data_IF_473859004830
#
_entry.id   IF_473859004830
#
_cell.length_a   1.000
_cell.length_b   1.000
_cell.length_c   1.000
_cell.angle_alpha   90.00
_cell.angle_beta   90.00
_cell.angle_gamma   90.00
#
_symmetry.space_group_name_H-M   'P 1'
#
loop_
_entity.id
_entity.type
_entity.pdbx_description
1 polymer ?
#
# COMPACT_ATOMS: atom_id res chain seq x y z
N UNK A 1 -29.49 18.83 5.75
CA UNK A 1 -29.40 18.07 5.39
C UNK A 1 -28.34 17.40 5.37
N UNK A 2 -28.18 16.75 6.94
CA UNK A 2 -26.90 15.15 6.77
C UNK A 2 -27.45 14.33 5.89
N UNK A 3 -25.83 14.31 4.61
CA UNK A 3 -25.76 13.34 4.42
C UNK A 3 -25.24 11.93 4.89
N UNK A 4 -26.38 11.20 5.05
CA UNK A 4 -26.06 9.93 5.59
C UNK A 4 -25.06 9.36 5.02
N UNK A 5 -23.96 9.35 5.61
CA UNK A 5 -22.87 8.43 5.33
C UNK A 5 -23.78 6.77 5.17
N UNK A 6 -23.41 6.26 4.33
CA UNK A 6 -23.70 4.87 3.97
C UNK A 6 -22.89 3.77 4.23
N UNK A 7 -22.48 2.76 4.94
CA UNK A 7 -21.53 1.65 4.82
C UNK A 7 -20.40 1.58 3.62
N UNK A 8 -21.93 1.73 2.64
CA UNK A 8 -21.22 1.13 1.01
C UNK A 8 -20.98 2.53 0.65
N UNK A 9 -21.43 3.59 0.78
CA UNK A 9 -20.48 4.92 0.07
C UNK A 9 -18.95 4.89 0.92
N UNK A 10 -18.60 4.68 1.84
CA UNK A 10 -17.40 4.67 2.72
C UNK A 10 -16.54 3.71 2.11
N UNK A 11 -17.39 2.43 1.84
CA UNK A 11 -16.80 1.31 1.10
C UNK A 11 -16.20 1.35 0.08
N UNK A 12 -16.51 2.37 -1.24
CA UNK A 12 -16.50 2.69 -2.35
C UNK A 12 -15.72 3.48 -2.09
N UNK A 13 -15.16 4.19 -1.55
CA UNK A 13 -14.12 5.36 -1.83
C UNK A 13 -12.86 5.14 -0.69
N UNK A 14 -12.46 3.43 -0.40
CA UNK A 14 -11.49 2.97 -0.44
C UNK A 14 -10.17 2.53 -1.42
N UNK A 15 -10.87 2.54 -2.71
CA UNK A 15 -10.37 1.58 -4.02
C UNK A 15 -9.54 3.55 -3.77
N UNK A 16 -10.11 4.27 -4.05
CA UNK A 16 -9.73 5.32 -4.30
C UNK A 16 -8.39 6.05 -3.43
N UNK A 17 -8.93 5.90 -2.17
CA UNK A 17 -8.05 5.72 -0.40
C UNK A 17 -6.94 5.45 -0.90
N UNK A 18 -7.03 3.87 -0.95
CA UNK A 18 -5.67 2.69 -1.28
C UNK A 18 -5.02 3.28 -2.58
N UNK A 19 -5.52 3.61 -3.78
CA UNK A 19 -5.07 3.92 -4.82
C UNK A 19 -4.12 5.55 -5.15
N UNK A 20 -4.82 6.04 -4.70
CA UNK A 20 -3.72 7.73 -4.29
C UNK A 20 -2.71 7.27 -3.02
N UNK A 21 -2.63 6.54 -1.97
CA UNK A 21 -1.40 6.65 -1.19
C UNK A 21 -0.89 5.22 -1.93
N UNK A 22 -0.96 4.39 -2.55
CA UNK A 22 0.12 3.48 -3.24
C UNK A 22 1.09 4.49 -4.22
N UNK A 23 0.05 5.35 -4.98
CA UNK A 23 0.49 6.26 -6.20
C UNK A 23 1.53 7.44 -5.35
N UNK A 24 1.03 8.07 -4.28
CA UNK A 24 1.96 8.73 -3.75
C UNK A 24 2.55 7.97 -2.79
N UNK A 25 2.96 7.44 -2.18
CA UNK A 25 4.45 6.51 -1.66
C UNK A 25 5.28 6.35 -2.81
N UNK A 26 4.81 5.65 -3.77
CA UNK A 26 5.74 5.04 -4.98
C UNK A 26 6.23 6.20 -5.46
N UNK A 27 5.92 7.63 -5.64
CA UNK A 27 6.20 8.78 -5.90
C UNK A 27 7.28 9.52 -5.33
N UNK A 28 6.71 9.26 -4.10
CA UNK A 28 7.70 9.77 -2.74
C UNK A 28 9.07 8.74 -2.71
N UNK A 29 8.83 7.92 -2.95
CA UNK A 29 10.03 6.69 -3.04
C UNK A 29 11.58 7.01 -4.23
N UNK A 30 11.30 7.88 -5.16
CA UNK A 30 11.62 8.22 -5.69
C UNK A 30 12.70 10.29 -4.99
N UNK A 31 11.72 10.84 -4.96
CA UNK A 31 11.58 12.19 -4.58
C UNK A 31 12.43 11.94 -3.16
N UNK A 32 12.27 11.43 -1.97
CA UNK A 32 12.90 10.78 -0.62
C UNK A 32 12.95 9.54 -0.55
N UNK A 33 13.99 8.71 -1.07
CA UNK A 33 13.90 7.31 -0.75
C UNK A 33 14.33 7.05 0.80
N UNK A 34 15.14 7.72 1.19
CA UNK A 34 15.05 7.30 2.67
C UNK A 34 14.25 7.81 3.99
N UNK A 35 13.22 8.25 3.92
CA UNK A 35 11.78 8.78 4.03
C UNK A 35 10.83 8.09 4.36
N UNK A 36 10.66 7.70 2.75
CA UNK A 36 9.98 6.77 1.93
C UNK A 36 9.87 5.48 2.81
N UNK A 37 10.85 4.86 2.95
CA UNK A 37 11.28 3.69 3.65
C UNK A 37 11.06 3.74 5.22
N UNK A 38 10.74 4.83 5.97
CA UNK A 38 10.66 5.26 7.22
C UNK A 38 8.86 5.01 7.64
N UNK A 39 8.07 5.32 6.52
CA UNK A 39 6.67 4.72 6.54
C UNK A 39 6.20 3.27 6.81
N UNK A 40 7.49 2.53 6.27
CA UNK A 40 7.17 1.00 6.62
C UNK A 40 7.94 0.64 7.91
N UNK A 41 8.24 1.68 8.50
CA UNK A 41 9.26 1.32 10.38
C UNK A 41 10.59 0.49 9.73
N UNK A 42 10.79 1.02 8.69
CA UNK A 42 12.30 0.58 8.26
C UNK A 42 13.13 1.82 8.24
N UNK A 43 14.45 1.70 9.07
CA UNK A 43 15.58 2.95 9.42
C UNK A 43 16.65 2.58 8.61
N UNK A 44 17.11 3.12 7.50
CA UNK A 44 18.21 2.92 6.98
C UNK A 44 19.06 2.60 8.00
N UNK A 45 20.42 1.63 8.21
CA UNK A 45 21.81 2.46 9.07
C UNK A 45 21.77 3.94 9.17
N UNK A 46 21.85 3.99 10.76
CA UNK A 46 22.37 5.43 11.03
C UNK A 46 24.01 5.45 10.47
N UNK A 47 23.88 6.70 10.09
CA UNK A 47 25.10 7.23 9.59
C UNK A 47 26.38 6.87 9.87
N UNK A 48 26.74 5.83 10.15
CA UNK A 48 28.22 5.24 10.58
C UNK A 48 29.37 5.82 9.23
N UNK A 49 30.33 6.31 9.87
CA UNK A 49 31.24 6.72 8.84
C UNK A 49 31.88 5.05 8.24
N UNK A 50 31.13 4.41 7.16
CA UNK A 50 31.45 3.44 7.07
C UNK A 50 30.60 2.43 6.27
N UNK A 51 29.23 3.21 5.29
CA UNK A 51 28.18 2.93 4.32
C UNK A 51 29.15 2.85 2.92
N UNK A 52 29.86 1.89 2.44
CA UNK A 52 30.13 1.61 1.39
C UNK A 52 29.07 2.28 0.21
N UNK A 53 29.18 3.43 -0.61
CA UNK A 53 28.70 3.67 -2.11
C UNK A 53 27.99 2.93 -2.80
N UNK A 54 28.59 1.42 -2.53
CA UNK A 54 27.78 0.61 -2.98
C UNK A 54 26.65 -0.01 -2.22
N UNK A 55 26.62 0.01 -0.67
CA UNK A 55 25.46 -0.18 0.44
C UNK A 55 24.29 0.53 0.05
N UNK A 56 24.52 2.32 -0.25
CA UNK A 56 24.01 3.32 -0.21
C UNK A 56 22.97 2.81 -1.37
N UNK A 57 23.88 3.37 -2.79
CA UNK A 57 23.35 2.66 -3.86
C UNK A 57 22.22 1.28 -4.11
N UNK A 58 22.63 0.32 -3.53
CA UNK A 58 21.77 -1.01 -3.06
C UNK A 58 20.49 -0.70 -2.22
N UNK A 59 20.29 0.09 -1.54
CA UNK A 59 19.58 0.21 -0.71
C UNK A 59 18.69 1.14 -1.43
N UNK A 60 19.25 2.58 -2.13
CA UNK A 60 18.03 3.42 -2.88
C UNK A 60 17.72 2.54 -3.87
N UNK A 61 18.16 1.63 -4.34
CA UNK A 61 17.58 1.00 -5.31
C UNK A 61 16.72 -0.27 -5.51
N UNK A 62 16.85 -0.68 -3.78
CA UNK A 62 15.83 -1.27 -3.27
C UNK A 62 14.37 -0.96 -3.30
N UNK A 63 14.60 0.34 -2.41
CA UNK A 63 13.53 1.62 -2.16
C UNK A 63 12.70 2.30 -3.75
N UNK A 64 13.70 2.26 -4.75
CA UNK A 64 12.83 2.44 -5.79
C UNK A 64 12.19 1.38 -6.41
N UNK A 65 12.65 0.34 -6.87
CA UNK A 65 11.65 -1.10 -7.01
C UNK A 65 10.55 -1.11 -6.46
N UNK A 66 10.05 -0.71 -5.00
CA UNK A 66 8.95 -0.90 -4.45
C UNK A 66 8.73 0.01 -4.73
N UNK A 67 9.22 1.34 -4.46
CA UNK A 67 8.19 2.92 -5.09
C UNK A 67 7.62 2.38 -6.54
N UNK A 68 8.37 1.99 -7.48
CA UNK A 68 7.86 1.59 -8.76
C UNK A 68 6.88 0.04 -8.30
N UNK A 69 6.68 -0.52 -7.73
CA UNK A 69 5.66 -1.46 -7.46
C UNK A 69 4.48 -0.71 -6.83
N UNK A 70 4.61 0.09 -5.80
CA UNK A 70 3.60 1.06 -5.25
C UNK A 70 2.86 1.83 -6.18
N UNK A 71 3.39 2.96 -6.82
CA UNK A 71 3.05 3.65 -8.08
C UNK A 71 2.22 2.81 -9.52
N UNK A 72 3.01 1.96 -9.58
CA UNK A 72 2.00 0.51 -10.68
C UNK A 72 0.46 -0.02 -9.89
N UNK A 73 0.64 -0.73 -8.83
CA UNK A 73 -0.46 -1.00 -8.25
C UNK A 73 -1.39 0.52 -8.06
N UNK A 74 -1.04 1.15 -7.61
CA UNK A 74 -1.83 2.75 -7.23
C UNK A 74 -2.66 3.03 -8.83
N UNK A 75 -1.85 3.30 -9.21
CA UNK A 75 -2.49 3.60 -10.83
C UNK A 75 -3.59 2.89 -11.50
N UNK A 76 -2.84 1.22 -11.13
CA UNK A 76 -4.12 0.12 -12.10
C UNK A 76 -5.22 0.34 -10.98
N UNK A 77 -4.81 0.72 -9.69
CA UNK A 77 -6.50 0.56 -8.67
C UNK A 77 -7.48 1.99 -9.01
N UNK A 78 -6.46 3.18 -9.35
CA UNK A 78 -7.73 4.29 -9.66
C UNK A 78 -7.88 4.22 -10.95
N UNK A 79 -7.23 3.64 -11.83
CA UNK A 79 -7.55 3.46 -13.50
C UNK A 79 -8.54 2.04 -13.13
N UNK A 80 -8.96 1.15 -12.87
CA UNK A 80 -9.71 0.70 -12.59
C UNK A 80 -11.31 1.06 -11.84
N UNK A 81 -10.83 1.87 -10.73
CA UNK A 81 -11.97 2.66 -9.99
C UNK A 81 -12.13 3.88 -11.07
N UNK A 82 -11.76 4.33 -11.66
CA UNK A 82 -12.27 5.28 -12.73
C UNK A 82 -13.23 4.96 -14.13
N UNK A 83 -12.74 3.32 -14.35
CA UNK A 83 -13.69 2.55 -15.40
C UNK A 83 -14.64 2.39 -14.96
N UNK A 84 -14.33 1.88 -13.63
CA UNK A 84 -15.95 1.10 -13.03
C UNK A 84 -16.94 2.55 -12.70
N UNK A 85 -16.50 3.85 -12.45
CA UNK A 85 -17.76 4.75 -11.66
C UNK A 85 -17.79 5.53 -12.98
N UNK A 86 -16.96 6.02 -13.83
CA UNK A 86 -17.12 6.98 -14.48
C UNK A 86 -17.10 6.82 -16.06
N UNK A 87 -16.70 5.60 -16.64
CA UNK A 87 -16.62 4.90 -18.22
C UNK A 87 -18.39 4.82 -18.38
N UNK A 88 -18.54 5.23 -19.79
CA UNK A 88 -19.92 5.36 -20.53
C UNK A 88 -20.18 3.70 -20.56
N UNK A 89 -19.16 2.92 -20.63
CA UNK A 89 -19.44 1.33 -20.65
C UNK A 89 -19.72 0.78 -19.87
N UNK A 90 -19.76 0.89 -18.65
CA UNK A 90 -20.04 0.73 -17.21
C UNK A 90 -21.64 1.37 -16.56
N UNK A 91 -21.74 2.42 -17.40
CA UNK A 91 -23.00 3.45 -16.88
C UNK A 91 -23.71 2.37 -17.52
N UNK A 92 -23.44 2.03 -18.74
CA UNK A 92 -24.45 1.69 -19.67
C UNK A 92 -24.77 -0.04 -19.96
N UNK A 93 -23.77 -0.88 -19.16
CA UNK A 93 -23.42 -2.06 -19.05
C UNK A 93 -24.12 -2.43 -17.76
N UNK A 94 -24.79 -2.88 -17.08
CA UNK A 94 -24.27 -3.57 -15.52
C UNK A 94 -23.70 -4.48 -15.58
N UNK A 95 -23.60 -5.55 -16.55
CA UNK A 95 -22.36 -6.24 -16.51
C UNK A 95 -21.15 -5.89 -16.70
N UNK A 96 -20.65 -5.42 -17.44
CA UNK A 96 -19.54 -4.82 -17.34
C UNK A 96 -19.20 -4.19 -15.94
N UNK A 97 -20.09 -2.89 -15.42
CA UNK A 97 -19.73 -2.98 -14.42
C UNK A 97 -19.37 -3.33 -12.98
N UNK A 98 -20.49 -4.59 -13.16
CA UNK A 98 -20.32 -5.59 -12.17
C UNK A 98 -19.04 -6.64 -12.05
N UNK A 99 -18.38 -7.01 -13.93
CA UNK A 99 -16.87 -7.52 -13.73
C UNK A 99 -15.89 -6.42 -13.36
N UNK A 100 -15.95 -5.31 -13.33
CA UNK A 100 -15.04 -4.70 -13.53
C UNK A 100 -15.08 -4.33 -11.57
N UNK A 101 -15.98 -4.20 -10.81
CA UNK A 101 -16.13 -4.23 -9.33
C UNK A 101 -15.51 -5.57 -8.62
N UNK A 102 -15.75 -6.25 -9.78
CA UNK A 102 -15.05 -7.98 -8.88
C UNK A 102 -13.88 -8.05 -9.20
N UNK A 103 -13.50 -7.83 -10.39
CA UNK A 103 -11.81 -7.51 -10.67
C UNK A 103 -11.02 -6.64 -9.63
N UNK A 104 -11.79 -5.41 -9.42
CA UNK A 104 -10.62 -4.57 -8.22
C UNK A 104 -11.18 -5.36 -7.38
N UNK A 105 -12.05 -6.03 -7.03
CA UNK A 105 -12.03 -6.96 -5.65
C UNK A 105 -10.89 -7.69 -5.77
N UNK A 106 -10.80 -8.79 -6.82
CA UNK A 106 -9.78 -9.74 -6.56
C UNK A 106 -8.37 -9.20 -6.53
N UNK A 107 -8.13 -7.63 -7.05
CA UNK A 107 -6.70 -7.37 -6.77
C UNK A 107 -6.39 -7.11 -5.65
N UNK A 108 -7.77 -6.22 -4.97
CA UNK A 108 -7.94 -5.79 -3.19
C UNK A 108 -7.10 -7.57 -2.53
N UNK A 109 -8.38 -8.66 -2.65
CA UNK A 109 -7.95 -9.58 -1.95
C UNK A 109 -6.41 -10.41 -2.22
N UNK A 110 -5.74 -10.10 -3.48
CA UNK A 110 -4.69 -10.55 -3.86
C UNK A 110 -3.20 -9.37 -2.66
N UNK A 111 -3.62 -8.23 -3.23
CA UNK A 111 -3.40 -7.20 -2.57
C UNK A 111 -2.62 -6.90 -1.19
N UNK A 112 -3.76 -7.66 -0.32
CA UNK A 112 -3.78 -7.59 1.26
C UNK A 112 -2.59 -8.50 1.44
N UNK A 113 -1.87 -9.58 0.65
CA UNK A 113 -0.48 -10.20 0.70
C UNK A 113 0.38 -9.40 1.42
N UNK A 114 -0.09 -8.17 0.54
CA UNK A 114 1.28 -7.31 0.70
C UNK A 114 1.82 -6.89 2.14
N UNK A 115 0.62 -6.27 2.53
CA UNK A 115 0.21 -5.84 3.72
C UNK A 115 0.58 -6.75 4.94
N UNK A 116 -0.37 -8.02 4.63
CA UNK A 116 0.69 -8.86 5.79
C UNK A 116 1.79 -9.46 5.80
N UNK A 117 2.47 -9.84 4.43
CA UNK A 117 4.02 -9.81 4.29
C UNK A 117 4.65 -8.92 4.87
N UNK A 118 4.34 -7.55 4.25
CA UNK A 118 5.14 -6.50 4.90
C UNK A 118 5.27 -6.63 6.68
N UNK A 119 3.59 -6.75 7.70
CA UNK A 119 3.90 -7.04 8.72
C UNK A 119 4.71 -7.84 9.12
N UNK A 120 4.59 -9.33 8.37
CA UNK A 120 5.29 -10.08 8.61
C UNK A 120 7.03 -9.92 8.74
N UNK A 121 7.41 -9.61 7.45
CA UNK A 121 9.01 -9.09 7.20
C UNK A 121 9.34 -7.89 8.22
N UNK A 122 8.51 -7.27 8.89
CA UNK A 122 9.02 -5.55 9.17
C UNK A 122 9.07 -6.31 10.90
N UNK A 123 8.23 -7.68 11.30
CA UNK A 123 8.34 -7.90 12.79
C UNK A 123 9.67 -8.83 12.66
N UNK A 124 10.09 -9.54 11.57
CA UNK A 124 11.60 -10.37 11.58
C UNK A 124 12.28 -9.37 12.10
N UNK A 125 12.51 -8.15 10.90
CA UNK A 125 13.33 -7.33 11.56
C UNK A 125 13.39 -6.79 12.92
N UNK A 126 12.15 -6.22 13.30
CA UNK A 126 12.21 -5.42 14.12
C UNK A 126 12.83 -6.62 15.44
N UNK A 127 12.77 -7.64 15.11
CA UNK A 127 13.28 -8.48 16.89
C UNK A 127 14.62 -9.50 16.01
N UNK A 128 15.68 -8.84 15.19
CA UNK A 128 16.72 -9.47 15.11
C UNK A 128 18.05 -8.33 16.39
N UNK A 129 18.56 -9.06 16.65
CA UNK A 129 19.51 -8.43 17.92
C UNK A 129 20.68 -7.20 17.72
N UNK A 130 20.57 -6.61 16.44
CA UNK A 130 21.09 -5.58 15.76
C UNK A 130 20.12 -4.61 15.43
N UNK A 131 18.67 -4.79 16.08
CA UNK A 131 17.77 -3.67 15.68
C UNK A 131 17.32 -3.45 17.36
N UNK A 132 17.61 -2.58 17.74
CA UNK A 132 17.18 -1.89 19.46
C UNK A 132 16.48 -0.75 19.26
N UNK A 133 16.02 -0.40 20.55
CA UNK A 133 15.60 0.90 20.64
C UNK A 133 14.66 1.51 19.87
N UNK A 134 14.72 2.84 19.67
CA UNK A 134 13.81 3.48 19.05
C UNK A 134 13.47 2.62 17.39
N UNK A 135 14.31 1.93 16.60
CA UNK A 135 14.35 1.55 15.22
C UNK A 135 13.38 0.26 15.55
N UNK A 136 13.68 -1.02 16.80
CA UNK A 136 12.68 -1.44 17.15
C UNK A 136 11.35 -1.44 16.98
N UNK A 137 11.25 -0.18 18.26
CA UNK A 137 9.72 0.13 18.71
C UNK A 137 9.25 0.67 17.32
N UNK A 138 9.50 0.97 16.78
CA UNK A 138 8.97 2.15 15.29
C UNK A 138 8.68 0.54 14.11
N UNK A 139 9.43 -0.17 13.63
CA UNK A 139 9.01 -1.39 13.12
C UNK A 139 7.87 -2.27 13.62
N UNK A 140 8.06 -2.46 14.92
CA UNK A 140 6.78 -2.79 15.44
C UNK A 140 6.07 -2.35 15.29
N UNK A 141 5.44 -1.48 15.78
CA UNK A 141 4.34 -0.51 14.98
C UNK A 141 3.90 -0.30 14.28
N UNK A 142 5.04 -0.03 13.23
CA UNK A 142 4.74 -0.33 11.80
C UNK A 142 4.15 -1.86 11.68
N UNK A 143 4.69 -2.57 11.67
CA UNK A 143 4.45 -4.21 11.38
C UNK A 143 2.31 -4.29 12.53
N UNK A 144 2.18 -3.76 12.78
CA UNK A 144 0.91 -3.79 13.80
C UNK A 144 -0.13 -2.91 12.17
N UNK A 145 0.75 -1.65 12.28
CA UNK A 145 0.12 -0.75 11.02
C UNK A 145 -0.35 -1.33 9.67
N UNK A 146 0.77 -2.36 9.52
CA UNK A 146 0.51 -3.08 7.88
C UNK A 146 -0.46 -3.87 8.32
N UNK A 147 -0.69 -5.03 9.29
CA UNK A 147 -1.41 -6.05 8.90
C UNK A 147 -3.03 -5.58 9.42
N UNK A 148 -3.06 -4.25 10.12
CA UNK A 148 -4.39 -3.71 10.13
C UNK A 148 -4.62 -3.25 8.89
N UNK A 149 -3.96 -2.23 7.98
CA UNK A 149 -3.66 -2.09 6.35
C UNK A 149 -4.25 -3.18 5.35
N UNK A 150 -3.86 -4.53 5.78
CA UNK A 150 -3.49 -5.65 4.71
C UNK A 150 -5.49 -6.47 5.37
N UNK A 151 -6.08 -6.25 6.93
CA UNK A 151 -6.87 -6.64 7.07
C UNK A 151 -8.20 -5.34 6.17
N UNK A 152 -7.66 -4.12 6.25
CA UNK A 152 -9.26 -3.43 5.54
C UNK A 152 -8.53 -3.45 4.02
N UNK A 153 -7.58 -3.82 2.96
CA UNK A 153 -7.47 -4.05 1.90
C UNK A 153 -8.42 -5.59 1.64
N UNK A 154 -7.93 -6.40 2.61
CA UNK A 154 -9.05 -7.62 2.23
C UNK A 154 -10.06 -7.47 2.47
N UNK A 155 -10.78 -6.43 3.30
CA UNK A 155 -12.45 -6.37 3.63
C UNK A 155 -13.01 -5.65 2.17
N UNK A 156 -12.00 -4.96 2.01
CA UNK A 156 -12.60 -4.39 1.12
C UNK A 156 -12.70 -4.61 -0.87
N UNK A 157 -11.98 -5.58 -0.49
CA UNK A 157 -11.65 -6.88 -1.53
C UNK A 157 -12.97 -7.47 -1.60
N UNK A 158 -13.19 -7.76 -0.79
CA UNK A 158 -14.07 -8.97 -0.25
C UNK A 158 -15.39 -8.33 -0.91
N UNK A 159 -15.94 -6.99 -0.09
CA UNK A 159 -17.04 -6.21 -0.58
C UNK A 159 -17.19 -5.99 -2.18
N UNK A 160 -16.05 -6.14 -2.68
CA UNK A 160 -16.19 -5.06 -3.90
C UNK A 160 -16.38 -6.58 -4.75
N UNK A 161 -15.87 -7.58 -4.50
CA UNK A 161 -16.19 -8.86 -5.32
C UNK A 161 -17.25 -9.43 -4.82
N UNK A 162 -18.08 -9.51 -3.71
CA UNK A 162 -19.82 -9.80 -3.53
C UNK A 162 -20.07 -8.98 -3.76
#
# INVERSE_FOLDING_TARGET
MSSEISPTTVVSALPLLFGLTGTSVGIYSFVSPNNAIRMFGLQGPATEKGSSSHSDAFQKSLIYAYGLRNLGQGLSTLGLFAFWQFSPICQVSPLAAAVTKKCLGVCFMFGSLVGVGDAVVIRQFANKEYVQGEAEETAAKASISHAVTGVLILATGLFLYL
#
